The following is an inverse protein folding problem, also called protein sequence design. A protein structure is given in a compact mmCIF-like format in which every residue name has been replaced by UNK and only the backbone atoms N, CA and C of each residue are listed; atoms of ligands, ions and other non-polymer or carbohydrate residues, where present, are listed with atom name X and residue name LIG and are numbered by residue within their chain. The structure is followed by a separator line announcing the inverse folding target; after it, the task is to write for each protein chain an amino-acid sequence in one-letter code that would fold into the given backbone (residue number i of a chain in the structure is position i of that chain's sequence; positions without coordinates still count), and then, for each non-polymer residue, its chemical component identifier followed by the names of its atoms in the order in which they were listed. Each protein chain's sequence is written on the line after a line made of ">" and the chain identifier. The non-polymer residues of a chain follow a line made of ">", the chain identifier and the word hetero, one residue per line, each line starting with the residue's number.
data_IF_120936549666
#
_entry.id   IF_120936549666
#
_cell.length_a   1.000
_cell.length_b   1.000
_cell.length_c   1.000
_cell.angle_alpha   90.00
_cell.angle_beta   90.00
_cell.angle_gamma   90.00
#
_symmetry.space_group_name_H-M   'P 1'
#
loop_
_entity.id
_entity.type
_entity.pdbx_description
1 polymer ?
#
# COMPACT_ATOMS: atom_id res chain seq x y z
N UNK A 1 90.26 25.08 9.76
CA UNK A 1 88.96 25.18 10.28
C UNK A 1 88.74 24.14 11.18
N UNK A 2 88.89 24.75 12.68
CA UNK A 2 89.45 23.70 13.32
C UNK A 2 87.81 22.84 14.09
N UNK A 3 87.78 21.89 13.38
CA UNK A 3 86.52 20.75 13.71
C UNK A 3 86.71 20.52 15.53
N UNK A 4 86.24 21.39 16.16
CA UNK A 4 85.75 20.93 17.73
C UNK A 4 85.30 19.64 18.05
N UNK A 5 86.62 19.01 18.05
CA UNK A 5 86.23 17.31 18.71
C UNK A 5 86.30 17.35 20.28
N UNK A 6 85.24 17.23 21.20
CA UNK A 6 85.01 16.90 22.67
C UNK A 6 84.50 18.12 23.51
N UNK A 7 83.76 19.35 22.51
CA UNK A 7 83.14 19.87 23.58
C UNK A 7 81.65 19.25 23.41
N UNK A 8 80.63 20.11 24.52
CA UNK A 8 79.26 19.78 24.82
C UNK A 8 78.51 19.83 23.62
N UNK A 9 78.83 20.55 23.19
CA UNK A 9 77.79 21.23 22.04
C UNK A 9 78.09 20.05 20.39
N UNK A 10 79.85 19.38 20.43
CA UNK A 10 79.69 18.75 19.35
C UNK A 10 78.94 17.15 19.96
N UNK A 11 78.66 16.77 20.83
CA UNK A 11 77.75 15.35 21.36
C UNK A 11 76.73 15.66 21.48
N UNK A 12 75.83 17.44 21.44
CA UNK A 12 74.63 17.77 21.55
C UNK A 12 74.36 17.60 19.90
N UNK A 13 75.03 17.68 18.72
CA UNK A 13 74.90 17.43 17.33
C UNK A 13 75.00 16.24 16.85
N UNK A 14 75.46 15.40 17.18
CA UNK A 14 75.88 13.71 17.36
C UNK A 14 74.35 13.40 18.03
N UNK A 15 74.00 13.77 18.58
CA UNK A 15 72.38 13.37 19.46
C UNK A 15 71.22 13.73 18.81
N UNK A 16 71.64 14.66 18.02
CA UNK A 16 70.58 15.20 17.41
C UNK A 16 70.55 14.54 15.72
N UNK A 17 71.61 14.44 15.58
CA UNK A 17 71.09 14.05 14.16
C UNK A 17 70.78 12.57 14.36
N UNK A 18 71.28 11.24 15.33
CA UNK A 18 70.76 9.99 15.94
C UNK A 18 69.08 9.90 16.08
N UNK A 19 69.23 11.11 16.59
CA UNK A 19 67.74 11.46 17.04
C UNK A 19 66.38 11.87 15.93
N UNK A 20 67.09 12.62 14.63
CA UNK A 20 66.87 12.68 13.34
C UNK A 20 66.58 11.95 12.72
N UNK A 21 67.56 10.64 12.92
CA UNK A 21 67.31 9.41 11.54
C UNK A 21 66.48 8.21 12.81
N UNK A 22 66.32 8.23 13.63
CA UNK A 22 65.25 7.59 14.97
C UNK A 22 64.08 7.71 13.96
N UNK A 23 64.10 9.10 14.61
CA UNK A 23 62.65 10.31 14.18
C UNK A 23 62.24 9.93 12.94
N UNK A 24 63.12 9.84 11.75
CA UNK A 24 62.42 9.58 10.37
C UNK A 24 62.11 7.86 10.21
N UNK A 25 62.86 7.21 10.75
CA UNK A 25 62.54 5.50 10.69
C UNK A 25 61.53 5.21 11.15
N UNK A 26 60.85 5.88 12.76
CA UNK A 26 60.03 5.81 13.25
C UNK A 26 58.42 6.50 12.43
N UNK A 27 58.78 7.63 11.92
CA UNK A 27 57.82 8.47 10.71
C UNK A 27 57.53 7.04 9.41
N UNK A 28 58.89 7.10 9.48
CA UNK A 28 58.28 5.97 7.65
C UNK A 28 57.55 4.27 8.19
N UNK A 29 58.18 3.63 9.69
CA UNK A 29 57.12 2.88 10.26
C UNK A 29 55.69 2.98 10.41
N UNK A 30 55.17 4.53 10.89
CA UNK A 30 53.75 4.55 10.94
C UNK A 30 53.08 5.19 9.76
N UNK A 31 54.14 5.67 8.82
CA UNK A 31 52.93 5.77 7.55
C UNK A 31 53.01 4.73 7.16
N UNK A 32 53.66 3.93 7.11
CA UNK A 32 54.03 2.22 6.61
C UNK A 32 52.51 1.77 7.21
N UNK A 33 52.29 1.13 8.26
CA UNK A 33 50.78 0.91 9.10
C UNK A 33 49.72 1.93 9.16
N UNK A 34 50.11 2.78 8.87
CA UNK A 34 48.60 3.68 8.26
C UNK A 34 48.38 3.29 6.75
N UNK A 35 49.06 2.88 6.26
CA UNK A 35 48.90 2.61 4.41
C UNK A 35 47.90 1.15 4.72
N UNK A 36 48.86 0.47 5.29
CA UNK A 36 48.28 -1.06 5.48
C UNK A 36 46.52 -0.72 5.70
N UNK A 37 46.85 -0.33 7.24
CA UNK A 37 45.05 -0.17 7.67
C UNK A 37 43.90 0.17 6.91
N UNK A 38 44.62 1.51 5.79
CA UNK A 38 44.13 1.97 4.45
C UNK A 38 43.74 0.49 3.42
N UNK A 39 44.90 0.13 2.83
CA UNK A 39 44.43 -0.70 1.65
C UNK A 39 43.21 -1.82 2.81
N UNK A 40 43.72 -1.97 3.94
CA UNK A 40 42.41 -2.76 4.32
C UNK A 40 41.20 -2.35 4.53
N UNK A 41 40.91 -1.40 4.85
CA UNK A 41 39.75 -0.25 4.88
C UNK A 41 39.07 -0.61 3.55
N UNK A 42 40.22 -0.13 2.27
CA UNK A 42 39.72 -0.15 0.91
C UNK A 42 39.18 -1.45 0.60
N UNK A 43 39.85 -2.51 0.91
CA UNK A 43 39.37 -3.62 0.49
C UNK A 43 38.17 -4.22 1.33
N UNK A 44 37.98 -4.06 2.77
CA UNK A 44 36.36 -4.42 3.27
C UNK A 44 35.61 -3.67 2.74
N UNK A 45 35.72 -2.40 2.49
CA UNK A 45 35.01 -1.55 1.74
C UNK A 45 34.44 -2.22 0.32
N UNK A 46 35.10 -2.52 -0.51
CA UNK A 46 35.04 -2.90 -1.81
C UNK A 46 34.32 -4.60 -1.69
N UNK A 47 34.33 -5.47 -0.61
CA UNK A 47 34.13 -6.28 -0.48
C UNK A 47 32.62 -6.24 0.19
N UNK A 48 32.31 -5.06 0.55
CA UNK A 48 31.09 -4.58 0.97
C UNK A 48 29.82 -3.99 0.22
N UNK A 49 30.91 -3.50 -0.97
CA UNK A 49 30.33 -2.64 -2.08
C UNK A 49 29.89 -3.87 -3.22
N UNK A 50 30.87 -5.23 -2.94
CA UNK A 50 30.45 -6.06 -4.20
C UNK A 50 29.11 -7.01 -3.83
N UNK A 51 28.71 -6.16 -5.21
CA UNK A 51 27.14 -6.80 -5.23
C UNK A 51 27.13 -8.19 -6.81
N UNK A 52 26.17 -9.01 -6.25
CA UNK A 52 26.17 -9.92 -6.89
C UNK A 52 25.93 -10.21 -8.37
N UNK A 53 26.67 -10.60 -9.54
CA UNK A 53 26.71 -10.53 -10.74
C UNK A 53 25.05 -10.52 -11.25
N UNK A 54 24.05 -11.53 -10.37
CA UNK A 54 23.08 -11.92 -10.55
C UNK A 54 21.64 -11.47 -10.18
N UNK A 55 22.35 -10.36 -9.60
CA UNK A 55 21.24 -9.31 -8.92
C UNK A 55 19.96 -9.15 -9.85
N UNK A 56 20.27 -8.32 -10.79
CA UNK A 56 19.08 -8.37 -12.04
C UNK A 56 17.80 -9.70 -12.05
N UNK A 57 18.66 -10.61 -12.21
CA UNK A 57 17.93 -11.71 -12.00
C UNK A 57 16.64 -11.86 -10.43
N UNK A 58 16.83 -11.39 -9.60
CA UNK A 58 16.67 -11.63 -8.67
C UNK A 58 15.31 -10.15 -8.32
N UNK A 59 15.94 -8.99 -8.69
CA UNK A 59 15.23 -7.94 -9.29
C UNK A 59 13.59 -8.46 -10.07
N UNK A 60 14.39 -8.45 -11.47
CA UNK A 60 13.40 -9.29 -12.24
C UNK A 60 12.04 -9.94 -11.76
N UNK A 61 12.46 -11.09 -11.28
CA UNK A 61 11.70 -11.99 -10.44
C UNK A 61 10.52 -11.08 -9.74
N UNK A 62 11.25 -10.33 -8.36
CA UNK A 62 10.46 -9.35 -7.85
C UNK A 62 9.79 -8.66 -8.41
N UNK A 63 10.08 -8.03 -9.70
CA UNK A 63 9.02 -7.02 -10.21
C UNK A 63 7.81 -7.91 -11.10
N UNK A 64 8.02 -8.66 -11.26
CA UNK A 64 7.32 -9.81 -11.83
C UNK A 64 6.28 -10.25 -11.13
N UNK A 65 6.31 -10.73 -9.73
CA UNK A 65 5.81 -11.12 -8.78
C UNK A 65 5.23 -9.62 -8.36
N UNK A 66 5.77 -8.62 -8.49
CA UNK A 66 5.22 -7.50 -8.16
C UNK A 66 3.92 -7.11 -9.40
N UNK A 67 4.07 -7.27 -10.01
CA UNK A 67 3.18 -6.70 -11.62
C UNK A 67 1.83 -7.99 -11.26
N UNK A 68 2.11 -9.15 -11.20
CA UNK A 68 1.26 -10.32 -10.88
C UNK A 68 0.05 -10.11 -9.78
N UNK A 69 0.80 -9.28 -8.77
CA UNK A 69 0.01 -8.64 -8.03
C UNK A 69 -0.72 -7.43 -8.03
N UNK A 70 -0.14 -6.40 -8.58
CA UNK A 70 -1.20 -5.11 -8.91
C UNK A 70 -2.06 -5.12 -10.40
N UNK A 71 -1.29 -6.12 -10.98
CA UNK A 71 -2.35 -6.32 -12.24
C UNK A 71 -3.98 -7.03 -11.73
N UNK A 72 -3.50 -7.64 -10.99
CA UNK A 72 -5.31 -8.66 -9.97
C UNK A 72 -5.77 -7.53 -9.52
N UNK A 73 -5.12 -6.66 -8.63
CA UNK A 73 -6.22 -5.48 -8.05
C UNK A 73 -6.96 -4.31 -8.92
N UNK A 74 -5.24 -4.00 -10.14
CA UNK A 74 -6.15 -2.89 -11.11
C UNK A 74 -7.10 -3.54 -11.87
N UNK A 75 -6.87 -5.01 -12.31
CA UNK A 75 -8.22 -5.51 -12.63
C UNK A 75 -9.93 -5.19 -11.83
N UNK A 76 -9.42 -5.92 -10.48
CA UNK A 76 -10.63 -5.70 -9.70
C UNK A 76 -11.02 -4.47 -9.47
N UNK A 77 -9.98 -3.26 -9.27
CA UNK A 77 -10.80 -1.58 -9.65
C UNK A 77 -11.23 -1.44 -10.64
N UNK A 78 -10.92 -1.35 -11.80
CA UNK A 78 -11.61 -1.44 -13.05
C UNK A 78 -13.19 -1.97 -13.32
N UNK A 79 -13.23 -3.11 -12.60
CA UNK A 79 -14.39 -3.89 -12.58
C UNK A 79 -15.46 -3.27 -11.65
N UNK A 80 -14.81 -2.76 -10.45
CA UNK A 80 -15.44 -1.52 -9.58
C UNK A 80 -16.26 -0.89 -9.96
N UNK A 81 -15.35 0.16 -10.51
CA UNK A 81 -15.66 1.57 -10.90
C UNK A 81 -16.31 1.45 -12.52
N UNK A 82 -16.30 -0.01 -13.46
CA UNK A 82 -17.34 0.00 -14.29
C UNK A 82 -18.40 0.08 -13.62
N UNK A 83 -18.52 -0.78 -12.42
CA UNK A 83 -19.91 -0.58 -12.20
C UNK A 83 -20.23 -0.08 -11.27
N UNK A 84 -19.84 1.21 -10.10
CA UNK A 84 -20.18 2.48 -9.90
C UNK A 84 -20.59 3.36 -10.98
N UNK A 85 -20.31 2.90 -12.23
CA UNK A 85 -20.29 3.90 -13.09
C UNK A 85 -21.55 3.83 -14.22
N UNK A 86 -22.36 2.49 -14.23
CA UNK A 86 -23.44 1.63 -14.31
C UNK A 86 -24.53 1.83 -14.01
N UNK A 87 -25.54 2.40 -14.66
CA UNK A 87 -26.92 2.62 -14.05
C UNK A 87 -28.20 2.14 -15.15
N UNK A 88 -27.69 1.07 -16.10
CA UNK A 88 -28.55 0.70 -17.10
C UNK A 88 -27.49 -0.38 -17.18
N UNK A 89 -28.03 -1.62 -17.32
CA UNK A 89 -27.75 -2.90 -18.02
C UNK A 89 -28.59 -3.97 -18.69
N UNK A 90 -28.22 -4.37 -19.98
CA UNK A 90 -28.93 -4.66 -20.99
C UNK A 90 -29.38 -6.61 -20.28
N UNK A 91 -30.49 -6.95 -20.26
CA UNK A 91 -30.78 -8.27 -20.01
C UNK A 91 -31.75 -8.60 -20.47
N UNK A 92 -31.95 -10.21 -20.79
CA UNK A 92 -33.44 -10.46 -20.99
C UNK A 92 -34.41 -10.73 -19.87
N UNK A 93 -36.02 -9.87 -20.17
CA UNK A 93 -36.70 -10.27 -19.41
C UNK A 93 -37.94 -11.09 -20.01
N UNK A 94 -38.74 -11.94 -18.94
CA UNK A 94 -39.87 -12.49 -19.36
C UNK A 94 -41.23 -11.80 -19.56
N UNK A 95 -41.99 -11.60 -20.45
CA UNK A 95 -43.35 -11.51 -20.47
C UNK A 95 -44.35 -12.56 -20.20
N UNK A 96 -44.90 -12.58 -19.49
CA UNK A 96 -46.23 -13.82 -19.13
C UNK A 96 -47.29 -13.14 -19.91
N UNK A 97 -47.67 -13.86 -20.89
CA UNK A 97 -49.04 -13.47 -21.96
C UNK A 97 -50.36 -13.71 -21.01
N UNK A 98 -50.71 -14.99 -20.26
CA UNK A 98 -51.81 -14.63 -19.68
C UNK A 98 -51.74 -13.37 -18.35
N UNK A 99 -50.92 -13.29 -17.27
CA UNK A 99 -50.83 -12.68 -16.12
C UNK A 99 -50.27 -11.62 -16.81
N UNK A 100 -49.66 -10.84 -17.91
CA UNK A 100 -49.14 -9.77 -18.02
C UNK A 100 -48.30 -8.87 -18.09
N UNK A 101 -47.45 -9.57 -16.97
CA UNK A 101 -46.49 -8.90 -16.25
C UNK A 101 -45.21 -9.06 -16.96
N UNK A 102 -44.01 -8.24 -16.56
CA UNK A 102 -42.78 -8.07 -17.23
C UNK A 102 -41.91 -8.55 -16.27
N UNK A 103 -41.04 -9.25 -15.66
CA UNK A 103 -39.81 -9.84 -14.75
C UNK A 103 -38.57 -10.42 -15.39
N UNK A 104 -37.20 -10.62 -14.70
CA UNK A 104 -36.43 -10.69 -14.99
C UNK A 104 -36.49 -12.56 -15.18
N UNK A 105 -37.56 -13.03 -14.23
CA UNK A 105 -37.80 -14.13 -14.54
C UNK A 105 -39.12 -14.57 -14.03
N UNK A 106 -39.50 -15.48 -14.44
CA UNK A 106 -41.15 -15.73 -14.38
C UNK A 106 -41.29 -16.48 -13.07
N UNK A 107 -42.29 -15.69 -12.69
CA UNK A 107 -42.59 -16.38 -11.06
C UNK A 107 -42.80 -18.21 -11.01
N UNK A 108 -42.71 -18.47 -9.79
CA UNK A 108 -42.89 -19.94 -10.11
C UNK A 108 -44.67 -20.54 -10.10
N UNK A 109 -45.53 -19.84 -9.57
CA UNK A 109 -46.75 -19.88 -10.38
C UNK A 109 -47.04 -20.04 -11.98
N UNK A 110 -46.77 -19.21 -12.21
CA UNK A 110 -46.77 -19.04 -13.76
C UNK A 110 -45.95 -20.14 -14.72
N UNK A 111 -44.87 -20.90 -14.16
CA UNK A 111 -43.97 -21.92 -14.07
C UNK A 111 -45.06 -23.41 -14.48
N UNK A 112 -45.33 -23.14 -12.95
CA UNK A 112 -46.16 -24.62 -11.96
C UNK A 112 -47.44 -24.49 -12.74
N UNK A 113 -48.47 -23.50 -13.62
CA UNK A 113 -49.70 -23.13 -14.31
C UNK A 113 -49.39 -23.40 -15.86
N UNK A 114 -47.49 -23.81 -16.00
CA UNK A 114 -47.68 -23.52 -17.20
C UNK A 114 -48.01 -22.33 -18.41
N UNK A 115 -47.89 -20.86 -18.02
CA UNK A 115 -48.05 -19.94 -18.74
C UNK A 115 -47.31 -20.28 -20.05
N UNK A 116 -48.23 -18.93 -21.03
CA UNK A 116 -47.25 -19.09 -22.12
C UNK A 116 -46.54 -17.33 -22.04
N UNK A 117 -45.34 -17.63 -21.75
CA UNK A 117 -44.43 -16.77 -21.48
C UNK A 117 -43.13 -16.56 -22.66
N UNK A 118 -43.11 -15.20 -22.65
CA UNK A 118 -42.45 -14.41 -24.36
C UNK A 118 -41.28 -13.85 -23.48
N UNK A 119 -40.07 -13.94 -24.33
CA UNK A 119 -38.55 -13.79 -23.90
C UNK A 119 -38.44 -12.36 -24.55
N UNK A 120 -38.03 -11.17 -23.99
CA UNK A 120 -37.44 -10.15 -24.41
C UNK A 120 -36.49 -9.57 -24.37
N UNK A 121 -35.96 -8.51 -24.75
CA UNK A 121 -34.48 -7.87 -24.42
C UNK A 121 -34.59 -6.88 -23.67
N UNK A 122 -34.66 -6.36 -22.71
CA UNK A 122 -34.84 -5.21 -22.03
C UNK A 122 -33.83 -4.69 -21.06
N UNK A 123 -34.07 -3.08 -20.74
CA UNK A 123 -32.91 -2.79 -19.42
C UNK A 123 -32.82 -3.34 -18.36
N UNK A 124 -32.22 -3.33 -17.91
CA UNK A 124 -32.29 -3.72 -16.20
C UNK A 124 -31.70 -2.09 -15.60
N UNK A 125 -32.72 -2.02 -14.45
CA UNK A 125 -31.72 0.26 -14.10
C UNK A 125 -32.14 -0.48 -12.19
N UNK A 126 -31.73 0.41 -12.09
CA UNK A 126 -30.99 -0.12 -10.43
C UNK A 126 -31.71 1.48 -9.65
N UNK A 127 -31.77 1.33 -8.96
CA UNK A 127 -32.51 2.09 -7.89
C UNK A 127 -32.63 1.72 -6.15
N UNK A 128 -32.35 3.53 -5.44
CA UNK A 128 -32.30 3.51 -4.16
C UNK A 128 -33.45 4.26 -3.76
N UNK A 129 -33.85 3.47 -2.69
CA UNK A 129 -35.15 4.53 -1.89
C UNK A 129 -34.13 5.34 -1.07
N UNK A 130 -34.84 6.76 -1.04
CA UNK A 130 -34.05 7.88 -0.34
C UNK A 130 -34.75 7.84 1.27
N UNK A 131 -35.91 7.42 1.49
CA UNK A 131 -35.80 7.53 3.00
C UNK A 131 -34.93 6.74 3.73
N UNK A 132 -34.63 5.18 2.95
CA UNK A 132 -34.07 4.29 3.87
C UNK A 132 -32.91 3.55 3.38
N UNK A 133 -32.16 4.17 2.49
CA UNK A 133 -31.04 3.44 1.33
C UNK A 133 -31.13 1.92 0.91
N UNK A 134 -32.49 1.20 0.87
CA UNK A 134 -32.47 0.28 -0.04
C UNK A 134 -32.69 0.06 -0.63
N UNK A 135 -32.23 -0.82 -1.67
CA UNK A 135 -31.75 -1.02 -3.23
C UNK A 135 -32.82 -2.02 -4.08
N UNK A 136 -33.13 -1.49 -5.36
CA UNK A 136 -33.94 -2.59 -5.97
C UNK A 136 -34.01 -2.20 -7.38
N UNK A 137 -33.76 -3.67 -8.38
CA UNK A 137 -33.64 -3.49 -9.60
C UNK A 137 -35.13 -3.39 -10.34
N UNK A 138 -35.17 -2.92 -11.54
CA UNK A 138 -36.23 -2.92 -12.14
C UNK A 138 -36.28 -3.07 -13.69
N UNK A 139 -36.88 -3.75 -14.46
CA UNK A 139 -37.21 -3.40 -15.72
C UNK A 139 -37.57 -2.55 -16.35
N UNK A 140 -38.25 -1.49 -15.51
CA UNK A 140 -39.84 -0.54 -16.18
C UNK A 140 -38.40 0.96 -15.41
N UNK A 141 -39.09 1.80 -16.35
CA UNK A 141 -38.42 3.27 -15.93
C UNK A 141 -38.51 3.85 -14.87
N UNK A 142 -39.51 3.06 -13.67
CA UNK A 142 -39.41 3.34 -12.55
C UNK A 142 -39.90 2.29 -11.70
N UNK A 143 -39.68 2.21 -10.50
CA UNK A 143 -40.32 0.97 -9.69
C UNK A 143 -41.98 1.69 -9.30
N UNK A 144 -42.80 0.39 -10.17
CA UNK A 144 -43.93 0.31 -9.56
C UNK A 144 -44.73 0.02 -7.93
N UNK A 145 -43.63 -0.69 -7.04
CA UNK A 145 -44.19 -0.92 -6.21
C UNK A 145 -43.51 0.20 -4.92
N UNK A 146 -44.22 -0.13 -3.94
CA UNK A 146 -43.43 0.79 -2.95
C UNK A 146 -41.97 0.10 -1.84
N UNK A 147 -41.54 0.40 -1.38
CA UNK A 147 -40.10 0.30 -0.62
C UNK A 147 -40.53 -0.48 0.14
N UNK A 148 -39.72 -1.98 0.03
CA UNK A 148 -39.86 -3.44 0.93
C UNK A 148 -39.50 -3.21 2.91
N UNK A 149 -38.79 -1.92 2.94
CA UNK A 149 -38.60 -1.65 4.39
C UNK A 149 -39.49 -0.69 4.79
N UNK A 150 -39.42 0.81 4.14
CA UNK A 150 -40.09 1.35 4.61
C UNK A 150 -41.15 1.86 4.06
N UNK A 151 -41.87 1.52 3.28
CA UNK A 151 -42.92 1.42 2.45
C UNK A 151 -43.15 2.94 1.97
N UNK A 152 -42.20 3.60 1.30
CA UNK A 152 -42.22 4.88 0.82
C UNK A 152 -41.75 4.74 -0.70
N UNK A 153 -42.25 5.73 -1.66
CA UNK A 153 -42.81 5.50 -2.94
C UNK A 153 -40.91 6.75 -3.66
N UNK A 154 -40.10 7.26 -3.18
CA UNK A 154 -39.12 8.02 -3.49
C UNK A 154 -37.96 7.04 -4.18
N UNK A 155 -37.93 6.94 -4.73
CA UNK A 155 -36.50 6.22 -5.42
C UNK A 155 -35.87 7.34 -6.59
N UNK A 156 -34.26 7.15 -6.13
CA UNK A 156 -33.79 7.84 -6.75
C UNK A 156 -32.57 6.94 -8.05
N UNK A 157 -32.43 7.46 -8.78
CA UNK A 157 -31.24 6.32 -9.70
C UNK A 157 -30.08 6.27 -9.26
N UNK A 158 -29.80 4.73 -9.00
CA UNK A 158 -28.58 4.66 -8.16
C UNK A 158 -27.70 3.66 -9.43
N UNK A 159 -26.12 3.69 -9.03
CA UNK A 159 -25.23 2.53 -9.58
C UNK A 159 -25.74 1.11 -9.51
N UNK A 160 -24.93 0.73 -10.22
CA UNK A 160 -25.45 -1.03 -10.39
C UNK A 160 -24.91 -1.78 -8.77
N UNK A 161 -23.58 -1.24 -8.25
CA UNK A 161 -23.28 -2.05 -6.95
C UNK A 161 -23.45 -0.03 -6.27
N UNK A 162 -23.18 -0.80 -4.95
CA UNK A 162 -22.74 0.38 -3.66
C UNK A 162 -21.89 0.43 -3.75
N UNK A 163 -21.37 1.67 -3.70
CA UNK A 163 -19.95 2.48 -2.80
C UNK A 163 -19.34 1.74 -1.47
N UNK A 164 -18.31 0.98 -1.99
CA UNK A 164 -17.90 0.40 -0.83
C UNK A 164 -16.95 1.42 0.18
N UNK A 165 -17.75 1.98 1.10
CA UNK A 165 -17.40 2.76 2.46
C UNK A 165 -16.06 2.21 2.85
N UNK A 166 -15.01 2.14 2.94
CA UNK A 166 -14.16 1.67 3.23
C UNK A 166 -14.34 2.88 4.57
N UNK A 167 -14.56 2.14 5.63
CA UNK A 167 -14.42 3.02 6.76
C UNK A 167 -12.61 3.37 7.20
N UNK A 168 -12.25 4.22 7.01
CA UNK A 168 -10.65 4.11 8.16
C UNK A 168 -11.20 3.89 9.78
N UNK A 169 -11.97 3.00 9.97
CA UNK A 169 -12.09 2.05 11.46
C UNK A 169 -10.65 1.86 12.08
N UNK A 170 -9.57 1.76 11.19
CA UNK A 170 -7.83 1.31 11.93
C UNK A 170 -7.08 2.29 11.96
N UNK A 171 -7.41 3.80 11.33
CA UNK A 171 -6.76 4.98 10.90
C UNK A 171 -7.34 6.11 11.84
N UNK A 172 -8.02 6.08 12.10
CA UNK A 172 -8.78 7.10 12.99
C UNK A 172 -8.00 8.52 13.57
N UNK A 173 -7.20 8.95 12.27
CA UNK A 173 -6.14 9.58 12.90
C UNK A 173 -6.34 10.89 13.96
N UNK A 174 -6.38 10.60 15.20
CA UNK A 174 -6.66 12.13 15.99
C UNK A 174 -5.38 12.88 15.86
N UNK A 175 -5.78 14.07 15.11
CA UNK A 175 -4.65 14.78 14.53
C UNK A 175 -4.29 15.68 16.09
N UNK A 176 -4.70 15.54 17.07
CA UNK A 176 -4.05 16.09 18.36
C UNK A 176 -4.15 15.34 19.35
N UNK A 177 -3.52 14.05 18.95
CA UNK A 177 -3.52 12.74 19.89
C UNK A 177 -4.81 12.21 20.71
N UNK A 178 -4.73 11.30 21.51
CA UNK A 178 -6.26 10.95 22.33
C UNK A 178 -5.63 11.55 23.70
N UNK A 179 -6.91 12.50 23.51
CA UNK A 179 -6.81 13.81 24.63
C UNK A 179 -7.83 13.40 26.34
N UNK A 180 -7.34 12.99 27.17
CA UNK A 180 -7.29 12.40 29.00
C UNK A 180 -8.84 13.58 29.02
N UNK A 181 -10.50 12.76 28.81
CA UNK A 181 -11.13 13.88 29.20
C UNK A 181 -11.42 14.01 30.95
N UNK A 182 -10.93 13.09 31.92
CA UNK A 182 -10.40 13.29 33.29
C UNK A 182 -9.20 12.65 33.92
N UNK A 183 -8.79 13.36 34.54
CA UNK A 183 -7.42 12.73 35.08
C UNK A 183 -7.35 10.84 35.32
N UNK A 184 -6.84 10.19 34.83
CA UNK A 184 -6.64 8.79 34.72
C UNK A 184 -7.63 8.16 34.27
N UNK A 185 -8.07 8.51 33.25
CA UNK A 185 -8.89 7.93 31.95
C UNK A 185 -7.78 7.01 30.66
N UNK A 186 -7.88 6.29 30.53
CA UNK A 186 -6.68 5.11 29.87
C UNK A 186 -7.39 5.55 28.56
N UNK A 187 -7.12 5.95 27.96
CA UNK A 187 -7.24 6.06 26.07
C UNK A 187 -6.49 5.13 25.61
N UNK A 188 -7.08 4.31 24.30
CA UNK A 188 -6.63 2.97 24.09
C UNK A 188 -7.06 3.16 22.24
N UNK A 189 -7.16 4.34 21.59
CA UNK A 189 -7.53 4.22 20.19
C UNK A 189 -6.45 5.00 19.51
N UNK A 190 -5.45 5.37 19.56
CA UNK A 190 -4.57 5.66 19.14
C UNK A 190 -2.72 5.15 19.18
N UNK A 191 -2.73 4.34 19.41
CA UNK A 191 -0.89 3.42 19.60
C UNK A 191 -0.37 3.10 18.54
N UNK A 192 -0.24 4.34 18.05
CA UNK A 192 1.04 3.86 16.81
C UNK A 192 1.89 2.95 17.30
N UNK A 193 2.31 1.87 17.07
CA UNK A 193 3.30 0.80 17.54
C UNK A 193 4.78 1.33 17.03
N UNK A 194 5.29 2.66 17.39
CA UNK A 194 6.57 3.42 17.00
C UNK A 194 7.54 2.51 18.28
N UNK A 195 7.79 1.45 17.84
CA UNK A 195 8.95 0.41 18.71
C UNK A 195 9.88 0.92 18.95
N UNK A 196 10.48 2.57 19.42
CA UNK A 196 11.49 2.71 20.22
C UNK A 196 12.18 1.76 21.57
N UNK A 197 13.17 0.90 21.11
CA UNK A 197 13.93 -0.17 22.22
C UNK A 197 13.62 0.24 23.31
N UNK A 198 13.35 -0.34 24.26
CA UNK A 198 13.45 0.06 25.69
C UNK A 198 15.29 -0.30 26.28
N UNK A 199 16.29 0.92 26.16
CA UNK A 199 17.52 0.98 26.39
C UNK A 199 17.12 0.50 28.41
N UNK A 200 17.72 -0.79 28.31
CA UNK A 200 18.44 -1.07 29.97
C UNK A 200 19.99 -1.86 29.60
#
# INVERSE_FOLDING_TARGET
>A
MVKYRGTEEGKRRAIDELNDKFGNETKKRKIEEDQREKDRKTRIERIMAATSSHKNLVEQRHDEEQEKYFSKLEKKEAMEEKMLNTFQVDCKAVICQQCKYTAFSAADRCKEEKHPLKVINATKRFFQCKDCGNRTATVHKLPKFSCKNCQGSKWERAAMIKERKVGMDRDQLCIRGDEETFLGSLQNKGNINLLVPDES
#
